data_IF_916898890565
#
_entry.id   IF_916898890565
#
_cell.length_a   1.000
_cell.length_b   1.000
_cell.length_c   1.000
_cell.angle_alpha   90.00
_cell.angle_beta   90.00
_cell.angle_gamma   90.00
#
_symmetry.space_group_name_H-M   'P 1'
#
loop_
_entity.id
_entity.type
_entity.pdbx_description
1 polymer ?
#
# COMPACT_ATOMS: atom_id res chain seq x y z
N UNK A 1 21.80 0.63 -36.60
CA UNK A 1 21.18 1.62 -37.07
C UNK A 1 20.61 0.14 -38.18
N UNK A 2 19.52 -0.11 -38.29
CA UNK A 2 18.39 -0.57 -38.82
C UNK A 2 18.25 -0.31 -40.56
N UNK A 3 18.09 -0.95 -41.47
CA UNK A 3 17.76 -0.57 -42.59
C UNK A 3 16.31 -0.36 -42.94
N UNK A 4 15.21 -0.52 -42.05
CA UNK A 4 13.77 -1.33 -42.03
C UNK A 4 13.20 -0.37 -41.55
N UNK A 5 13.95 1.32 -40.69
CA UNK A 5 12.84 2.17 -39.97
C UNK A 5 12.36 3.03 -40.86
N UNK A 6 10.76 2.94 -40.75
CA UNK A 6 10.12 4.28 -41.94
C UNK A 6 9.94 5.90 -40.87
N UNK A 7 9.74 6.15 -41.62
CA UNK A 7 9.31 7.71 -41.09
C UNK A 7 7.95 7.89 -40.50
N UNK A 8 7.60 8.37 -39.52
CA UNK A 8 6.46 8.66 -38.90
C UNK A 8 5.12 9.14 -39.37
N UNK A 9 4.51 8.28 -40.28
CA UNK A 9 3.07 9.02 -40.66
C UNK A 9 2.33 7.91 -39.85
N UNK A 10 1.33 8.55 -39.37
CA UNK A 10 0.08 7.29 -39.02
C UNK A 10 -1.37 7.05 -39.70
N UNK A 11 -1.61 5.97 -40.02
CA UNK A 11 -3.18 5.62 -39.91
C UNK A 11 -3.61 4.93 -38.91
N UNK A 12 -4.77 5.87 -38.81
CA UNK A 12 -4.98 4.59 -37.29
C UNK A 12 -6.50 3.00 -37.56
N UNK A 13 -5.57 2.68 -38.50
CA UNK A 13 -6.04 1.24 -39.14
C UNK A 13 -5.13 0.43 -38.93
N UNK A 14 -3.60 0.66 -38.54
CA UNK A 14 -2.88 -0.46 -38.69
C UNK A 14 -2.88 -1.06 -37.56
N UNK A 15 -2.70 -2.24 -37.19
CA UNK A 15 -2.45 -2.82 -35.68
C UNK A 15 -1.45 -3.71 -35.56
N UNK A 16 -0.93 -3.96 -36.74
CA UNK A 16 0.31 -4.70 -36.75
C UNK A 16 1.16 -4.51 -37.79
N UNK A 17 1.62 -3.47 -38.13
CA UNK A 17 2.62 -2.87 -38.43
C UNK A 17 3.43 -2.69 -37.04
N UNK A 18 4.81 -2.95 -37.39
CA UNK A 18 5.75 -2.40 -36.43
C UNK A 18 5.66 -0.85 -35.94
N UNK A 19 5.34 -0.73 -34.79
CA UNK A 19 5.36 0.79 -34.61
C UNK A 19 7.30 1.19 -34.77
N UNK A 20 6.85 2.74 -34.82
CA UNK A 20 7.96 3.21 -35.91
C UNK A 20 8.22 3.68 -34.58
N UNK A 21 9.86 3.21 -34.13
CA UNK A 21 10.43 3.90 -32.69
C UNK A 21 11.33 4.90 -33.19
N UNK A 22 11.41 5.91 -32.26
CA UNK A 22 11.62 6.94 -32.08
C UNK A 22 13.41 6.97 -32.37
N UNK A 23 14.09 7.59 -33.21
CA UNK A 23 15.19 7.14 -33.26
C UNK A 23 16.45 8.31 -33.23
N UNK A 24 15.82 9.45 -33.30
CA UNK A 24 16.28 10.30 -33.03
C UNK A 24 15.37 11.93 -32.44
N UNK A 25 15.17 12.29 -32.25
CA UNK A 25 15.11 13.63 -31.83
C UNK A 25 15.79 14.98 -32.55
N UNK A 26 15.04 15.78 -33.82
CA UNK A 26 15.37 16.86 -34.49
C UNK A 26 15.40 17.99 -33.92
N UNK A 27 14.72 18.49 -33.41
CA UNK A 27 14.27 20.08 -32.38
C UNK A 27 13.42 19.52 -31.37
N UNK A 28 13.80 20.44 -30.11
CA UNK A 28 13.04 20.59 -29.22
C UNK A 28 12.91 21.78 -28.66
N UNK A 29 11.54 22.77 -28.09
CA UNK A 29 11.15 23.71 -28.00
C UNK A 29 9.95 23.75 -26.75
N UNK A 30 10.52 24.56 -25.89
CA UNK A 30 9.35 25.28 -24.62
C UNK A 30 8.30 26.03 -25.46
N UNK A 31 6.96 25.67 -24.98
CA UNK A 31 5.80 26.31 -25.71
C UNK A 31 5.58 27.00 -24.05
N UNK A 32 4.56 28.59 -24.25
CA UNK A 32 4.17 28.88 -22.49
C UNK A 32 2.86 28.69 -22.65
N UNK A 33 2.24 28.25 -22.05
CA UNK A 33 0.79 28.35 -21.69
C UNK A 33 0.67 29.12 -20.81
N UNK A 34 -0.86 29.63 -20.71
CA UNK A 34 -1.03 30.37 -19.24
C UNK A 34 -2.46 29.66 -18.53
N UNK A 35 -2.67 30.39 -17.82
CA UNK A 35 -4.53 29.93 -17.27
C UNK A 35 -5.58 30.53 -18.02
N UNK A 36 -6.29 29.09 -18.51
CA UNK A 36 -7.69 29.66 -19.27
C UNK A 36 -8.65 30.64 -18.33
N UNK A 37 -8.83 31.09 -17.49
CA UNK A 37 -9.47 31.89 -16.62
C UNK A 37 -8.44 32.41 -15.22
N UNK A 38 -8.96 33.72 -15.03
CA UNK A 38 -8.16 34.43 -14.03
C UNK A 38 -8.35 33.73 -12.65
N UNK A 39 -7.47 33.44 -11.74
CA UNK A 39 -6.62 32.81 -10.40
C UNK A 39 -7.87 33.10 -9.60
N UNK A 40 -8.58 32.01 -8.71
CA UNK A 40 -9.46 32.53 -7.76
C UNK A 40 -9.17 31.42 -6.68
N UNK A 41 -9.26 31.77 -5.54
CA UNK A 41 -9.30 30.95 -4.27
C UNK A 41 -10.32 29.54 -4.15
N UNK A 42 -10.82 29.55 -5.03
CA UNK A 42 -11.88 28.39 -4.94
C UNK A 42 -11.99 27.68 -6.60
N UNK A 43 -11.95 27.92 -7.63
CA UNK A 43 -11.50 27.43 -8.55
C UNK A 43 -9.95 26.66 -8.73
N UNK A 44 -10.23 25.17 -9.43
CA UNK A 44 -9.31 24.66 -9.57
C UNK A 44 -8.42 25.56 -10.82
N UNK A 45 -6.64 25.98 -11.06
CA UNK A 45 -6.59 26.36 -11.91
C UNK A 45 -5.67 25.19 -13.33
N UNK A 46 -6.42 25.87 -14.44
CA UNK A 46 -6.93 25.27 -15.69
C UNK A 46 -6.13 25.66 -16.59
N UNK A 47 -4.93 24.65 -17.21
CA UNK A 47 -4.25 25.04 -18.63
C UNK A 47 -4.78 24.10 -20.02
N UNK A 48 -4.91 24.58 -20.69
CA UNK A 48 -5.46 24.07 -22.43
C UNK A 48 -4.05 24.27 -23.04
N UNK A 49 -3.28 22.83 -23.43
CA UNK A 49 -2.20 22.72 -23.67
C UNK A 49 -2.74 21.87 -25.35
N UNK A 50 -3.01 23.09 -26.23
CA UNK A 50 -2.53 22.23 -27.54
C UNK A 50 -1.58 21.30 -28.23
N UNK A 51 -1.65 20.29 -28.70
CA UNK A 51 -1.13 19.50 -29.87
C UNK A 51 -0.54 20.54 -30.44
N UNK A 52 0.81 20.82 -31.14
CA UNK A 52 1.47 21.24 -32.45
C UNK A 52 1.79 20.52 -33.48
N UNK A 53 0.86 20.49 -34.39
CA UNK A 53 0.82 19.85 -35.59
C UNK A 53 2.02 18.56 -35.47
N UNK A 54 2.94 18.34 -36.27
CA UNK A 54 3.57 17.43 -35.91
C UNK A 54 4.73 17.05 -35.23
N UNK A 55 4.56 17.83 -34.01
CA UNK A 55 4.75 17.71 -32.46
C UNK A 55 5.00 16.92 -31.75
N UNK A 56 5.53 16.49 -31.04
CA UNK A 56 4.89 15.57 -29.71
C UNK A 56 4.74 16.12 -28.51
N UNK A 57 4.14 16.25 -27.76
CA UNK A 57 4.48 16.84 -25.92
C UNK A 57 5.47 15.62 -25.31
N UNK A 58 5.92 16.61 -24.49
CA UNK A 58 7.17 15.85 -23.50
C UNK A 58 6.75 15.76 -22.14
N UNK A 59 5.93 15.37 -21.72
CA UNK A 59 4.94 15.61 -20.56
C UNK A 59 5.96 15.42 -19.00
N UNK A 60 7.10 14.76 -19.28
CA UNK A 60 8.13 14.67 -18.49
C UNK A 60 9.10 15.97 -18.05
N UNK A 61 9.05 16.77 -19.23
CA UNK A 61 9.08 18.50 -19.14
C UNK A 61 8.10 19.58 -18.82
N UNK A 62 7.11 19.08 -18.23
CA UNK A 62 6.36 19.83 -18.08
C UNK A 62 6.45 20.69 -16.75
N UNK A 63 6.95 21.92 -16.73
CA UNK A 63 7.03 23.10 -15.97
C UNK A 63 5.99 23.90 -15.39
N UNK A 64 6.29 23.99 -14.38
CA UNK A 64 4.93 24.85 -14.14
C UNK A 64 5.72 25.96 -13.53
N UNK A 65 5.39 27.12 -13.98
CA UNK A 65 5.96 28.56 -13.65
C UNK A 65 4.76 29.21 -12.82
N UNK A 66 5.65 29.74 -11.37
CA UNK A 66 4.40 30.66 -10.55
C UNK A 66 5.49 31.80 -9.88
N UNK A 67 4.39 33.12 -9.89
CA UNK A 67 4.95 34.28 -9.33
C UNK A 67 3.88 34.39 -8.17
N UNK A 68 4.72 34.27 -6.57
CA UNK A 68 3.44 34.58 -5.61
C UNK A 68 4.09 35.75 -4.89
N UNK A 69 3.18 36.32 -3.87
CA UNK A 69 3.66 37.67 -3.03
C UNK A 69 2.71 36.88 -1.55
N UNK A 70 3.78 37.12 -0.66
CA UNK A 70 2.88 37.02 0.70
C UNK A 70 2.71 38.41 1.25
N UNK A 71 1.18 38.30 1.48
CA UNK A 71 0.73 39.52 2.62
C UNK A 71 0.35 39.19 3.45
N UNK A 72 -0.02 40.47 4.35
CA UNK A 72 -1.40 40.02 5.54
C UNK A 72 -2.28 40.39 4.85
N UNK A 73 -3.30 40.08 5.67
CA UNK A 73 -5.20 40.08 5.74
C UNK A 73 -5.41 40.98 5.07
N UNK A 74 -4.79 42.37 5.87
CA UNK A 74 -5.07 44.09 5.09
C UNK A 74 -4.69 44.00 4.13
N UNK A 75 -3.76 42.83 2.87
CA UNK A 75 -3.04 43.73 1.76
C UNK A 75 -1.38 44.37 2.10
N UNK A 76 -1.55 44.52 3.34
CA UNK A 76 -0.38 45.55 3.44
C UNK A 76 0.88 44.38 3.63
N UNK A 77 2.54 44.59 3.36
CA UNK A 77 3.60 43.78 3.12
C UNK A 77 3.51 43.09 4.89
N UNK A 78 4.27 42.57 4.52
CA UNK A 78 4.87 41.62 5.81
C UNK A 78 6.28 42.49 6.50
N UNK A 79 6.50 42.72 7.70
CA UNK A 79 7.55 43.78 8.09
C UNK A 79 7.86 43.15 9.36
N UNK A 80 9.32 43.42 9.81
CA UNK A 80 9.97 43.40 11.09
C UNK A 80 8.78 43.53 12.40
N UNK A 81 8.33 43.31 13.25
CA UNK A 81 8.71 41.68 14.07
C UNK A 81 8.17 40.26 13.33
N UNK A 82 7.03 40.75 12.22
CA UNK A 82 6.37 39.43 11.16
C UNK A 82 7.82 38.15 10.72
N UNK A 83 7.33 37.53 11.58
CA UNK A 83 8.11 35.79 11.39
C UNK A 83 7.28 35.14 10.53
N UNK A 84 7.39 35.34 9.24
CA UNK A 84 6.89 34.28 8.15
C UNK A 84 7.70 33.93 7.46
N UNK A 85 7.17 32.62 6.74
CA UNK A 85 8.09 32.02 5.68
C UNK A 85 6.95 30.89 5.42
N UNK A 86 6.84 30.34 3.97
CA UNK A 86 6.26 29.78 3.77
C UNK A 86 6.62 27.99 4.04
N UNK A 87 5.54 27.17 3.48
CA UNK A 87 5.88 25.51 3.96
C UNK A 87 6.79 25.18 3.03
N UNK A 88 7.78 23.95 3.19
CA UNK A 88 9.01 23.25 2.23
C UNK A 88 8.25 23.57 1.11
N UNK A 89 9.03 23.68 -0.11
CA UNK A 89 8.67 23.12 -2.03
C UNK A 89 7.70 24.04 -2.01
N UNK A 90 7.17 25.39 -2.04
CA UNK A 90 6.27 26.24 -2.24
C UNK A 90 5.45 25.84 -3.25
N UNK A 91 6.08 25.24 -4.59
CA UNK A 91 6.12 25.07 -6.19
C UNK A 91 4.59 24.31 -6.32
N UNK A 92 4.94 23.41 -5.73
CA UNK A 92 4.06 22.19 -5.56
C UNK A 92 3.30 22.04 -4.87
N UNK A 93 3.88 22.23 -3.03
CA UNK A 93 3.04 22.29 -1.89
C UNK A 93 1.90 22.77 -1.96
N UNK A 94 1.75 24.19 -2.43
CA UNK A 94 0.32 24.59 -2.27
C UNK A 94 -0.74 23.87 -2.98
N UNK A 95 -0.75 22.80 -3.80
CA UNK A 95 -1.75 22.43 -4.53
C UNK A 95 -2.43 21.08 -3.61
N UNK A 96 -3.47 20.66 -3.22
CA UNK A 96 -3.71 19.47 -2.92
C UNK A 96 -4.02 18.23 -3.86
N UNK A 97 -4.44 18.51 -5.16
CA UNK A 97 -4.72 17.95 -6.17
C UNK A 97 -4.35 18.31 -7.51
N UNK A 98 -4.19 17.43 -7.90
CA UNK A 98 -3.41 17.60 -9.99
C UNK A 98 -4.05 16.84 -10.72
N UNK A 99 -4.94 17.18 -11.39
CA UNK A 99 -5.66 16.40 -12.58
C UNK A 99 -5.52 16.40 -14.19
N UNK A 100 -5.55 15.25 -14.43
CA UNK A 100 -4.91 15.17 -16.00
C UNK A 100 -5.56 14.72 -16.96
N UNK A 101 -6.30 15.89 -18.30
CA UNK A 101 -7.25 15.60 -18.65
C UNK A 101 -7.24 15.08 -20.16
N UNK A 102 -7.42 13.64 -21.35
CA UNK A 102 -6.99 13.91 -22.40
C UNK A 102 -7.96 14.25 -23.16
N UNK A 103 -8.51 14.46 -24.53
CA UNK A 103 -9.41 14.83 -24.79
C UNK A 103 -10.54 14.77 -24.34
N UNK A 104 -11.25 15.79 -22.83
CA UNK A 104 -11.52 15.75 -22.19
C UNK A 104 -12.59 14.54 -21.86
N UNK A 105 -11.68 13.36 -21.87
CA UNK A 105 -11.37 12.22 -20.74
C UNK A 105 -10.21 12.50 -19.43
N UNK A 106 -11.02 12.13 -18.67
CA UNK A 106 -10.02 12.43 -17.47
C UNK A 106 -9.05 11.08 -17.20
N UNK A 107 -8.09 11.23 -17.30
CA UNK A 107 -6.95 10.10 -17.50
C UNK A 107 -6.25 10.35 -16.14
N UNK A 108 -5.81 10.66 -14.98
CA UNK A 108 -4.97 11.15 -14.31
C UNK A 108 -5.78 11.66 -12.77
N UNK A 109 -6.15 11.47 -11.63
CA UNK A 109 -6.64 12.57 -11.09
C UNK A 109 -5.66 11.91 -9.53
N UNK A 110 -4.86 13.29 -8.50
CA UNK A 110 -4.29 12.89 -7.41
C UNK A 110 -4.44 13.64 -6.33
N UNK A 111 -4.94 13.52 -5.84
CA UNK A 111 -5.43 13.62 -4.23
C UNK A 111 -4.50 13.90 -3.49
N UNK A 112 -4.14 14.58 -2.80
CA UNK A 112 -3.23 14.84 -1.69
C UNK A 112 -1.70 15.12 -2.69
N UNK A 113 -1.82 15.65 -3.25
CA UNK A 113 -0.85 15.72 -4.35
C UNK A 113 0.32 16.43 -3.82
N UNK A 114 0.49 17.60 -2.87
CA UNK A 114 1.23 18.16 -2.03
C UNK A 114 2.42 16.86 -1.35
N UNK A 115 1.64 16.14 -0.50
CA UNK A 115 2.64 14.98 0.05
C UNK A 115 3.21 14.19 -0.80
N UNK A 116 2.55 13.63 -2.16
CA UNK A 116 3.39 12.99 -3.08
C UNK A 116 4.36 14.00 -3.57
N UNK A 117 4.20 15.58 -3.72
CA UNK A 117 5.66 16.07 -4.14
C UNK A 117 6.73 16.04 -3.30
N UNK A 118 5.97 15.86 -1.86
CA UNK A 118 7.06 16.15 -0.77
C UNK A 118 8.08 14.32 -0.78
N UNK A 119 7.47 13.62 -0.90
CA UNK A 119 7.93 12.35 -1.02
C UNK A 119 9.07 12.32 -2.65
N UNK A 120 8.90 12.69 -3.21
CA UNK A 120 9.46 12.87 -4.69
C UNK A 120 10.83 13.43 -4.56
N UNK A 121 10.65 15.14 -4.00
CA UNK A 121 12.12 15.75 -3.22
C UNK A 121 12.63 14.80 -2.75
N UNK A 122 12.33 14.69 -1.45
CA UNK A 122 12.57 13.74 -0.44
C UNK A 122 13.77 12.64 -0.89
N UNK A 123 13.35 11.79 -1.67
CA UNK A 123 13.73 10.50 -2.48
C UNK A 123 14.79 10.64 -3.59
N UNK A 124 14.79 12.29 -3.84
CA UNK A 124 15.51 12.61 -5.29
C UNK A 124 16.94 12.62 -4.92
N UNK A 125 17.95 13.04 -5.97
CA UNK A 125 19.52 13.10 -5.21
C UNK A 125 19.56 14.32 -4.90
N UNK A 126 20.91 14.16 -3.99
CA UNK A 126 21.05 15.08 -2.89
C UNK A 126 21.84 16.31 -3.68
N UNK A 127 22.16 16.14 -5.02
CA UNK A 127 22.82 17.33 -5.60
C UNK A 127 21.54 18.16 -6.52
N UNK A 128 20.21 17.46 -7.23
CA UNK A 128 19.15 17.93 -7.35
C UNK A 128 18.60 18.52 -5.92
N UNK A 129 18.53 18.17 -4.95
CA UNK A 129 17.80 18.65 -3.71
C UNK A 129 18.54 20.16 -3.52
N UNK A 130 19.75 20.13 -3.56
CA UNK A 130 20.56 21.56 -2.97
C UNK A 130 20.92 22.25 -4.14
N UNK A 131 20.33 22.02 -5.97
CA UNK A 131 20.16 22.67 -7.06
C UNK A 131 19.18 23.05 -7.22
N UNK A 132 18.09 22.15 -8.53
CA UNK A 132 17.02 22.24 -9.27
C UNK A 132 15.96 22.52 -8.03
N UNK A 133 15.64 22.07 -7.04
CA UNK A 133 14.90 21.97 -6.15
C UNK A 133 14.56 23.59 -5.43
N UNK A 134 15.66 24.12 -5.27
CA UNK A 134 15.62 25.63 -5.15
C UNK A 134 14.71 26.45 -5.48
N UNK A 135 14.64 26.13 -7.22
CA UNK A 135 13.82 26.85 -8.28
C UNK A 135 12.50 27.24 -7.01
N UNK A 136 11.78 25.93 -6.69
CA UNK A 136 10.39 25.56 -6.82
C UNK A 136 10.61 25.82 -4.35
N UNK A 137 11.93 26.86 -3.75
CA UNK A 137 11.72 26.72 -2.74
C UNK A 137 11.99 25.56 -1.78
N UNK A 138 12.54 24.60 -2.32
CA UNK A 138 12.87 23.60 -1.41
C UNK A 138 14.24 23.80 -0.75
N UNK A 139 14.10 23.48 0.52
CA UNK A 139 15.47 23.76 0.96
C UNK A 139 15.56 22.25 2.35
N UNK A 140 16.34 21.45 2.45
CA UNK A 140 16.69 20.84 3.77
C UNK A 140 16.32 21.19 5.17
N UNK A 141 15.37 20.76 5.42
CA UNK A 141 15.01 20.91 7.06
C UNK A 141 15.74 20.42 8.07
N UNK A 142 16.37 21.18 9.23
CA UNK A 142 16.74 21.38 10.05
C UNK A 142 16.23 19.90 10.91
N UNK A 143 16.66 18.83 11.46
CA UNK A 143 16.25 17.47 11.82
C UNK A 143 16.05 18.51 13.25
N UNK A 144 14.72 18.08 13.71
CA UNK A 144 13.98 18.08 14.74
C UNK A 144 13.75 19.83 15.15
N UNK A 145 13.68 20.88 13.88
CA UNK A 145 13.63 22.05 14.15
C UNK A 145 12.09 21.69 12.55
N UNK A 146 11.37 21.51 11.84
CA UNK A 146 10.87 21.22 11.15
C UNK A 146 9.39 22.22 11.24
N UNK A 147 8.93 21.99 12.52
CA UNK A 147 7.59 23.04 13.07
C UNK A 147 7.92 24.10 13.27
N UNK A 148 9.51 24.74 14.00
CA UNK A 148 9.74 25.62 14.43
C UNK A 148 9.46 26.55 13.32
N UNK A 149 8.52 27.98 13.76
CA UNK A 149 8.27 29.17 13.25
C UNK A 149 9.34 30.04 13.17
N UNK A 150 10.08 30.10 14.34
CA UNK A 150 11.25 31.07 14.74
C UNK A 150 12.22 31.05 13.79
N UNK A 151 12.45 32.91 13.23
CA UNK A 151 13.58 32.84 12.86
C UNK A 151 15.47 32.44 13.49
N UNK A 152 15.14 32.98 14.12
CA UNK A 152 16.40 32.76 15.61
C UNK A 152 16.80 31.94 16.07
N UNK A 153 15.37 30.55 16.23
CA UNK A 153 15.91 29.39 16.93
C UNK A 153 15.74 28.32 16.23
N UNK A 154 14.79 28.57 14.93
CA UNK A 154 14.56 27.63 13.41
C UNK A 154 15.57 27.10 13.22
N UNK A 155 15.13 25.81 11.76
CA UNK A 155 16.13 25.31 11.23
C UNK A 155 17.02 26.49 10.22
N UNK A 156 17.85 26.06 9.32
CA UNK A 156 18.43 27.00 8.60
C UNK A 156 17.51 27.08 7.03
N UNK A 157 16.38 26.20 7.17
CA UNK A 157 15.78 25.89 5.91
C UNK A 157 14.33 27.30 5.85
N UNK A 158 13.68 27.09 7.41
CA UNK A 158 13.08 28.67 7.77
C UNK A 158 13.48 29.86 7.28
N UNK A 159 14.69 29.88 7.78
CA UNK A 159 15.42 31.02 7.65
C UNK A 159 15.75 31.53 6.09
N UNK A 160 16.11 30.50 5.57
CA UNK A 160 16.10 31.03 3.87
C UNK A 160 15.38 31.13 3.31
N UNK A 161 13.97 30.39 3.62
CA UNK A 161 12.55 31.03 2.81
C UNK A 161 12.14 32.06 3.21
N UNK A 162 11.75 32.39 4.54
CA UNK A 162 12.00 33.83 5.37
C UNK A 162 12.83 34.69 4.92
N UNK A 163 13.79 34.57 4.28
CA UNK A 163 14.72 35.70 3.79
C UNK A 163 14.12 36.31 2.53
N UNK A 164 13.69 35.17 2.02
CA UNK A 164 13.35 35.03 0.34
C UNK A 164 12.67 35.73 -0.17
N UNK A 165 11.37 35.26 1.32
CA UNK A 165 9.89 36.32 1.06
C UNK A 165 9.56 37.61 1.84
N UNK A 166 10.65 37.91 2.44
CA UNK A 166 11.01 39.34 3.26
C UNK A 166 10.09 40.69 2.50
N UNK A 167 10.06 41.43 3.05
CA UNK A 167 9.22 42.81 2.99
C UNK A 167 8.20 42.57 1.69
N UNK A 168 7.43 40.96 1.71
CA UNK A 168 7.05 40.91 0.82
C UNK A 168 6.95 40.99 -0.76
N UNK A 169 8.54 40.65 -1.02
CA UNK A 169 8.92 40.70 -2.12
C UNK A 169 8.38 39.40 -3.03
N UNK A 170 8.38 39.91 -4.63
CA UNK A 170 7.83 39.09 -5.53
C UNK A 170 8.28 37.68 -5.75
N UNK A 171 7.99 36.27 -5.43
CA UNK A 171 9.13 35.35 -5.45
C UNK A 171 8.78 34.94 -7.18
N UNK A 172 9.49 34.60 -7.33
CA UNK A 172 9.53 33.92 -8.82
C UNK A 172 9.98 32.09 -8.73
N UNK A 173 8.76 31.57 -9.02
CA UNK A 173 9.56 30.06 -9.31
C UNK A 173 8.97 29.07 -10.28
N UNK A 174 10.14 28.22 -10.80
CA UNK A 174 10.03 27.17 -11.65
C UNK A 174 10.02 25.85 -11.05
N UNK A 175 9.37 25.12 -11.79
CA UNK A 175 9.98 23.76 -11.70
C UNK A 175 8.65 22.30 -12.24
N UNK A 176 8.99 21.27 -11.98
CA UNK A 176 8.67 19.92 -12.68
C UNK A 176 7.01 19.98 -12.09
N UNK A 177 5.92 19.75 -12.45
CA UNK A 177 5.12 18.76 -11.90
C UNK A 177 5.01 17.67 -11.79
N UNK A 178 4.08 17.00 -10.34
CA UNK A 178 4.99 15.66 -10.03
C UNK A 178 3.57 14.81 -10.41
N UNK A 179 2.84 14.67 -11.48
CA UNK A 179 1.73 14.08 -11.98
C UNK A 179 2.29 12.66 -12.67
N UNK A 180 1.30 11.81 -12.87
CA UNK A 180 1.80 10.10 -13.27
C UNK A 180 2.49 10.19 -14.72
N UNK A 181 1.65 11.08 -15.77
CA UNK A 181 1.91 10.91 -16.90
C UNK A 181 3.32 11.58 -17.38
N UNK A 182 3.58 12.56 -16.28
CA UNK A 182 4.92 13.39 -16.82
C UNK A 182 6.11 12.55 -16.10
N UNK A 183 5.69 11.72 -15.30
CA UNK A 183 6.96 11.25 -13.92
C UNK A 183 7.33 9.46 -14.98
N UNK A 184 6.42 9.48 -16.38
CA UNK A 184 6.93 8.67 -16.82
C UNK A 184 8.53 7.52 -17.47
N UNK A 185 9.04 8.71 -17.22
CA UNK A 185 10.66 8.44 -17.55
C UNK A 185 11.52 8.42 -16.01
N UNK A 186 10.91 8.40 -14.91
CA UNK A 186 11.74 8.02 -13.79
C UNK A 186 12.04 6.00 -13.99
N UNK A 187 12.50 5.82 -14.45
CA UNK A 187 12.58 3.68 -14.54
C UNK A 187 12.87 3.70 -13.14
N UNK A 188 13.91 4.75 -12.12
CA UNK A 188 14.37 4.33 -11.17
C UNK A 188 13.25 4.00 -9.65
N UNK A 189 12.10 4.96 -10.29
CA UNK A 189 11.00 5.10 -9.43
C UNK A 189 10.19 3.24 -9.40
N UNK A 190 10.46 2.95 -10.36
CA UNK A 190 9.87 1.66 -10.71
C UNK A 190 10.40 0.55 -9.66
N UNK A 191 11.20 0.64 -9.40
CA UNK A 191 12.63 0.30 -8.37
C UNK A 191 11.75 0.42 -6.78
N UNK A 192 11.32 1.19 -6.61
CA UNK A 192 10.81 1.16 -5.51
C UNK A 192 9.33 1.05 -4.80
N UNK A 193 8.79 0.95 -5.57
CA UNK A 193 6.83 0.30 -5.67
C UNK A 193 6.99 -0.81 -5.35
N UNK A 194 8.19 -1.72 -4.98
CA UNK A 194 8.02 -2.89 -4.33
C UNK A 194 8.97 -2.71 -3.07
N UNK A 195 8.47 -4.06 -2.18
CA UNK A 195 8.92 -4.03 -0.86
C UNK A 195 10.70 -4.37 -1.11
N UNK A 196 11.06 -3.30 -0.71
CA UNK A 196 12.56 -3.34 -0.65
C UNK A 196 13.08 -4.53 0.19
N UNK A 197 14.59 -5.45 -0.10
CA UNK A 197 15.22 -6.43 0.86
C UNK A 197 16.65 -5.83 1.74
N UNK A 198 16.42 -6.24 2.68
CA UNK A 198 17.48 -5.68 3.65
C UNK A 198 17.83 -6.83 4.64
N UNK A 199 19.51 -6.79 4.90
CA UNK A 199 19.94 -8.20 5.43
C UNK A 199 20.02 -7.66 6.99
N UNK A 200 19.06 -8.05 7.42
CA UNK A 200 18.92 -7.31 9.07
C UNK A 200 19.80 -8.09 10.23
N UNK A 201 20.31 -9.45 9.99
CA UNK A 201 21.42 -9.98 10.43
C UNK A 201 22.81 -9.74 10.13
N UNK A 202 22.93 -9.10 9.39
CA UNK A 202 24.48 -8.33 8.86
C UNK A 202 24.09 -7.45 9.41
N UNK A 203 23.05 -6.22 9.83
CA UNK A 203 23.76 -5.05 10.47
C UNK A 203 23.28 -5.41 11.93
N UNK A 204 24.45 -5.72 12.68
CA UNK A 204 24.70 -6.04 13.83
C UNK A 204 25.31 -5.48 14.43
N UNK A 205 26.17 -4.49 13.75
CA UNK A 205 26.50 -3.42 14.20
C UNK A 205 26.88 -1.81 13.58
N UNK A 206 26.93 -0.80 13.78
CA UNK A 206 26.53 0.66 13.55
C UNK A 206 27.98 1.32 12.53
N UNK A 207 29.33 0.58 12.75
CA UNK A 207 30.20 0.68 11.93
C UNK A 207 29.56 -0.14 10.46
N UNK A 208 28.84 -1.04 10.36
CA UNK A 208 29.18 -1.77 9.25
C UNK A 208 27.98 -0.91 8.12
N UNK A 209 27.87 0.40 8.70
CA UNK A 209 26.85 2.01 7.69
C UNK A 209 27.72 2.43 7.20
N UNK A 210 29.53 2.11 7.92
CA UNK A 210 30.30 2.79 6.67
C UNK A 210 30.83 2.55 5.76
N UNK A 211 30.30 0.96 5.40
CA UNK A 211 30.67 -0.20 4.22
C UNK A 211 30.47 0.83 3.27
N UNK A 212 31.41 0.39 2.08
CA UNK A 212 31.33 1.30 0.75
C UNK A 212 30.95 0.38 -0.49
N UNK A 213 30.72 -0.95 -0.19
CA UNK A 213 30.49 -2.18 -0.93
C UNK A 213 29.11 -2.60 -0.66
N UNK A 214 28.18 -2.76 -1.97
CA UNK A 214 27.13 -3.73 -0.92
C UNK A 214 27.45 -5.52 -0.65
N UNK A 215 26.73 -5.66 0.55
CA UNK A 215 26.84 -6.73 1.26
C UNK A 215 26.45 -8.05 0.54
N UNK A 216 27.43 -8.98 0.33
CA UNK A 216 27.58 -10.13 -0.42
C UNK A 216 26.08 -11.16 -0.35
N UNK A 217 25.70 -11.93 -0.94
CA UNK A 217 24.52 -12.43 -0.87
C UNK A 217 24.06 -13.59 0.14
N UNK A 218 25.36 -14.01 0.38
CA UNK A 218 25.48 -14.37 2.12
C UNK A 218 25.36 -14.08 3.45
N UNK A 219 25.23 -12.34 3.19
CA UNK A 219 24.82 -12.11 4.12
C UNK A 219 23.20 -11.32 4.54
N UNK A 220 22.93 -12.01 3.46
CA UNK A 220 20.98 -11.85 3.58
C UNK A 220 20.65 -13.33 4.04
N UNK A 221 21.32 -13.64 4.74
CA UNK A 221 20.45 -15.12 5.50
C UNK A 221 19.50 -14.50 6.82
N UNK A 222 18.14 -15.30 6.57
CA UNK A 222 17.39 -14.55 7.63
C UNK A 222 17.13 -15.45 8.71
N UNK A 223 17.88 -15.09 10.15
CA UNK A 223 17.97 -15.92 11.24
C UNK A 223 16.09 -16.42 11.53
N UNK A 224 15.62 -15.57 11.88
CA UNK A 224 14.30 -15.99 12.21
C UNK A 224 13.54 -16.88 11.12
N UNK A 225 13.85 -16.97 10.10
CA UNK A 225 13.04 -17.50 9.15
C UNK A 225 13.91 -19.15 8.78
N UNK A 226 14.67 -18.78 9.11
CA UNK A 226 16.17 -20.10 8.58
C UNK A 226 16.07 -19.60 7.39
N UNK A 227 15.94 -18.67 5.95
CA UNK A 227 16.24 -18.93 4.69
C UNK A 227 16.84 -17.95 4.24
N UNK A 228 17.42 -18.44 3.05
CA UNK A 228 17.89 -17.34 2.32
C UNK A 228 17.15 -16.59 1.23
N UNK A 229 17.92 -15.28 1.06
CA UNK A 229 17.07 -14.63 -0.21
C UNK A 229 17.25 -15.36 -1.33
N UNK A 230 16.11 -14.80 -2.24
CA UNK A 230 15.69 -15.59 -3.82
C UNK A 230 17.10 -14.67 -4.18
N UNK A 231 17.36 -14.89 -5.15
CA UNK A 231 18.21 -15.01 -6.72
C UNK A 231 18.15 -13.46 -6.96
N UNK A 232 16.53 -13.36 -7.34
CA UNK A 232 15.74 -12.04 -7.99
C UNK A 232 15.74 -10.87 -7.02
N UNK A 233 15.72 -11.58 -5.71
CA UNK A 233 15.75 -10.39 -4.57
C UNK A 233 16.93 -9.91 -4.52
N UNK A 234 17.70 -10.41 -4.32
CA UNK A 234 19.29 -10.28 -4.38
C UNK A 234 19.74 -9.46 -5.72
N UNK A 235 19.18 -9.54 -6.54
CA UNK A 235 20.13 -8.78 -7.96
C UNK A 235 19.02 -7.69 -8.03
N UNK A 236 17.67 -7.72 -7.67
CA UNK A 236 16.73 -6.19 -7.65
C UNK A 236 17.43 -5.45 -6.12
N UNK A 237 17.75 -5.70 -5.31
CA UNK A 237 18.38 -4.74 -4.01
C UNK A 237 19.82 -4.59 -4.52
N UNK A 238 20.84 -5.60 -5.15
CA UNK A 238 21.99 -4.89 -5.81
C UNK A 238 21.70 -3.32 -6.91
N UNK A 239 20.70 -3.72 -7.77
CA UNK A 239 20.37 -3.16 -9.02
C UNK A 239 19.95 -1.42 -8.22
N UNK A 240 18.84 -1.31 -7.19
CA UNK A 240 18.63 -0.57 -6.52
C UNK A 240 19.20 0.33 -5.80
N UNK A 241 20.65 -0.39 -5.45
CA UNK A 241 22.33 0.25 -4.75
C UNK A 241 22.17 0.89 -5.70
N UNK A 242 23.21 0.12 -6.93
CA UNK A 242 23.96 0.57 -7.86
C UNK A 242 23.26 2.13 -8.64
N UNK A 243 21.77 1.93 -9.20
CA UNK A 243 20.48 2.92 -10.00
C UNK A 243 20.83 4.41 -8.98
N UNK A 244 20.70 3.86 -7.67
CA UNK A 244 20.25 5.14 -6.79
C UNK A 244 21.96 5.81 -6.32
N UNK A 245 23.08 5.39 -6.62
CA UNK A 245 24.16 5.30 -6.35
C UNK A 245 24.69 5.71 -4.97
N UNK A 246 24.35 4.63 -4.61
CA UNK A 246 23.92 4.71 -2.36
C UNK A 246 26.52 4.71 -2.48
N UNK A 247 26.70 5.66 -2.12
CA UNK A 247 28.03 5.92 -1.47
C UNK A 247 28.85 4.85 -0.47
N UNK A 248 27.76 4.81 0.67
CA UNK A 248 27.81 3.79 1.70
C UNK A 248 26.41 3.02 2.06
N UNK A 249 26.53 1.72 2.85
CA UNK A 249 25.59 1.10 3.22
C UNK A 249 24.68 1.86 3.73
N UNK A 250 24.74 2.91 4.65
CA UNK A 250 23.86 3.85 5.66
C UNK A 250 22.95 4.63 4.45
N UNK A 251 23.45 4.89 3.44
CA UNK A 251 22.67 5.51 2.30
C UNK A 251 21.72 4.40 1.90
N UNK A 252 22.13 3.47 1.54
CA UNK A 252 21.15 2.43 1.13
C UNK A 252 19.97 2.58 2.11
N UNK A 253 20.34 1.75 3.35
CA UNK A 253 19.46 1.93 4.68
C UNK A 253 18.29 2.98 4.90
N UNK A 254 18.68 4.71 4.52
CA UNK A 254 18.07 5.55 4.38
C UNK A 254 17.18 5.60 3.12
N UNK A 255 17.06 4.88 2.36
CA UNK A 255 16.75 4.42 1.51
C UNK A 255 15.89 3.50 1.35
N UNK A 256 16.03 2.51 1.78
CA UNK A 256 15.21 1.62 2.11
C UNK A 256 14.38 1.77 3.74
N UNK A 257 14.36 2.54 4.30
CA UNK A 257 13.35 2.80 5.64
C UNK A 257 12.74 3.73 4.90
N UNK A 258 13.09 4.99 4.08
CA UNK A 258 11.90 5.99 3.46
C UNK A 258 10.99 5.00 2.27
N UNK A 259 11.45 4.05 1.81
CA UNK A 259 10.70 3.73 0.68
C UNK A 259 9.72 2.73 1.77
N UNK A 260 9.98 2.26 2.35
CA UNK A 260 9.19 1.09 3.13
C UNK A 260 8.27 1.70 4.16
N UNK A 261 8.78 3.20 4.17
CA UNK A 261 7.56 4.32 5.15
C UNK A 261 6.48 5.02 4.18
N UNK A 262 6.80 4.82 2.65
CA UNK A 262 6.33 5.65 2.34
C UNK A 262 4.83 4.41 2.05
N UNK A 263 5.65 3.23 1.03
CA UNK A 263 4.45 1.97 0.36
C UNK A 263 3.50 1.55 1.50
N UNK A 264 4.07 1.77 3.29
CA UNK A 264 2.98 1.47 4.14
C UNK A 264 2.08 2.74 4.34
N UNK A 265 2.55 3.65 4.25
CA UNK A 265 1.89 5.01 4.20
C UNK A 265 0.77 5.25 3.07
N UNK A 266 0.79 5.04 1.76
CA UNK A 266 0.26 4.72 0.81
C UNK A 266 -0.93 3.38 0.96
N UNK A 267 -0.62 2.27 1.30
CA UNK A 267 -1.34 0.85 1.50
C UNK A 267 -2.40 1.08 2.56
N UNK A 268 -1.67 2.09 3.39
CA UNK A 268 -2.96 2.30 4.87
C UNK A 268 -4.08 3.44 4.69
N UNK A 269 -3.44 4.50 3.89
CA UNK A 269 -4.24 5.77 3.25
C UNK A 269 -5.24 5.29 2.27
N UNK A 270 -4.80 4.18 1.44
CA UNK A 270 -5.93 3.44 0.33
C UNK A 270 -6.74 2.04 1.19
N UNK A 271 -6.77 1.63 2.06
CA UNK A 271 -7.48 0.59 3.33
C UNK A 271 -8.26 1.90 3.84
N UNK A 272 -8.03 2.96 4.68
CA UNK A 272 -8.75 3.94 5.36
C UNK A 272 -9.85 4.24 4.43
N UNK A 273 -9.51 4.39 2.67
CA UNK A 273 -10.61 5.01 1.90
C UNK A 273 -11.37 3.36 1.49
N UNK A 274 -11.09 2.41 1.60
CA UNK A 274 -11.61 1.35 1.15
C UNK A 274 -12.44 1.03 2.75
N UNK A 275 -11.90 0.85 3.73
CA UNK A 275 -12.79 0.43 4.75
C UNK A 275 -14.09 1.28 5.11
N UNK A 276 -13.55 2.90 4.66
CA UNK A 276 -14.74 3.71 4.67
C UNK A 276 -15.65 3.57 3.77
N UNK A 277 -15.76 3.38 2.72
CA UNK A 277 -16.49 3.17 1.62
C UNK A 277 -16.89 2.00 1.89
N UNK A 278 -16.84 0.72 2.27
CA UNK A 278 -17.35 -0.27 2.43
C UNK A 278 -18.12 -0.21 3.78
N UNK A 279 -17.27 -0.23 4.76
CA UNK A 279 -18.12 -0.34 6.13
C UNK A 279 -18.50 1.17 7.16
N UNK A 280 -17.87 2.06 6.05
CA UNK A 280 -18.43 3.40 6.58
C UNK A 280 -17.37 3.42 8.15
N UNK A 281 -16.19 2.92 8.49
CA UNK A 281 -15.52 2.52 9.97
C UNK A 281 -14.13 2.89 9.22
N UNK A 282 -13.62 4.05 10.28
CA UNK A 282 -12.21 4.01 9.63
C UNK A 282 -11.24 3.67 10.84
N UNK A 283 -10.61 2.62 10.08
CA UNK A 283 -9.64 2.08 10.76
C UNK A 283 -8.51 2.82 12.08
N UNK A 284 -8.05 3.61 11.90
CA UNK A 284 -7.49 4.25 12.79
C UNK A 284 -8.20 4.62 14.35
N UNK A 285 -9.42 4.24 14.29
CA UNK A 285 -10.25 3.67 15.40
C UNK A 285 -9.95 2.88 16.39
N UNK A 286 -9.68 2.13 15.57
CA UNK A 286 -9.47 0.64 16.09
C UNK A 286 -7.53 0.16 15.85
N UNK A 287 -7.72 -0.78 17.20
CA UNK A 287 -6.22 -1.46 17.45
C UNK A 287 -6.14 -2.27 16.64
N UNK A 288 -7.20 -3.11 16.20
CA UNK A 288 -6.65 -4.43 15.68
C UNK A 288 -7.99 -4.58 14.19
N UNK A 289 -7.42 -5.14 12.89
CA UNK A 289 -8.19 -5.90 12.12
C UNK A 289 -9.24 -6.31 12.74
N UNK A 290 -9.43 -7.32 13.80
CA UNK A 290 -10.25 -7.86 13.87
C UNK A 290 -11.40 -7.25 14.57
N UNK A 291 -10.79 -6.16 15.73
CA UNK A 291 -12.48 -5.33 16.01
C UNK A 291 -13.21 -4.71 15.04
N UNK A 292 -12.17 -3.67 14.10
CA UNK A 292 -12.47 -3.18 13.04
C UNK A 292 -13.47 -3.72 12.55
N UNK A 293 -13.41 -5.83 11.65
CA UNK A 293 -13.92 -6.68 11.01
C UNK A 293 -15.31 -7.04 11.62
N UNK A 294 -15.22 -7.52 13.20
CA UNK A 294 -16.03 -7.39 14.25
C UNK A 294 -17.12 -6.53 14.58
N UNK A 295 -16.62 -5.06 14.51
CA UNK A 295 -17.44 -4.14 14.51
C UNK A 295 -18.57 -3.95 13.19
N UNK A 296 -17.66 -3.92 12.08
CA UNK A 296 -18.36 -3.88 10.82
C UNK A 296 -19.83 -4.34 10.72
N UNK A 297 -19.06 -6.11 10.91
CA UNK A 297 -20.18 -7.15 10.74
C UNK A 297 -21.50 -7.05 11.51
N UNK A 298 -21.38 -6.59 13.43
CA UNK A 298 -22.12 -6.13 14.00
C UNK A 298 -23.14 -4.93 13.58
N UNK A 299 -22.48 -3.68 12.98
CA UNK A 299 -22.96 -2.60 11.73
C UNK A 299 -24.26 -3.41 10.77
N UNK A 300 -23.40 -4.15 10.60
CA UNK A 300 -24.10 -4.84 8.95
C UNK A 300 -24.93 -5.19 9.69
N UNK A 301 -25.21 -6.11 10.32
CA UNK A 301 -26.23 -7.38 11.06
C UNK A 301 -27.02 -6.28 11.68
N UNK A 302 -26.73 -5.48 12.56
CA UNK A 302 -27.63 -4.56 13.32
C UNK A 302 -28.27 -5.35 14.56
N UNK A 303 -27.86 -6.48 15.31
CA UNK A 303 -27.96 -7.27 16.24
C UNK A 303 -27.24 -6.64 17.07
N UNK A 304 -27.66 -6.85 18.18
CA UNK A 304 -26.39 -6.63 20.04
C UNK A 304 -26.65 -7.96 20.38
N UNK A 305 -25.77 -8.46 20.45
CA UNK A 305 -25.12 -9.35 21.42
C UNK A 305 -24.99 -9.31 22.65
N UNK A 306 -26.46 -10.18 23.24
CA UNK A 306 -26.33 -10.38 24.78
C UNK A 306 -25.21 -10.94 25.52
N UNK A 307 -24.02 -10.59 26.67
CA UNK A 307 -22.91 -10.24 27.02
C UNK A 307 -23.67 -11.65 27.82
N UNK A 308 -22.56 -12.55 28.04
CA UNK A 308 -22.68 -13.78 29.17
C UNK A 308 -22.22 -12.67 30.97
N UNK A 309 -23.52 -12.84 31.84
CA UNK A 309 -22.86 -12.19 33.13
C UNK A 309 -22.59 -13.50 33.84
N UNK A 310 -22.53 -14.52 33.79
CA UNK A 310 -22.87 -15.52 34.90
C UNK A 310 -21.21 -16.56 34.12
N UNK A 311 -20.56 -16.86 35.39
CA UNK A 311 -19.26 -17.11 35.14
C UNK A 311 -19.22 -18.97 35.02
N UNK A 312 -20.48 -19.49 35.25
CA UNK A 312 -20.55 -21.17 35.06
C UNK A 312 -21.04 -20.93 32.99
N UNK A 313 -21.99 -19.82 33.02
CA UNK A 313 -22.34 -19.77 31.81
C UNK A 313 -20.65 -19.76 30.83
N UNK A 314 -20.05 -18.95 31.19
CA UNK A 314 -19.10 -18.96 30.28
C UNK A 314 -17.59 -19.71 30.36
N UNK A 315 -17.70 -20.47 31.21
CA UNK A 315 -17.36 -21.77 31.66
C UNK A 315 -17.25 -22.33 30.69
N UNK A 316 -19.01 -22.34 30.38
CA UNK A 316 -19.21 -24.09 29.74
C UNK A 316 -18.86 -23.70 28.70
N UNK A 317 -19.03 -22.85 27.80
CA UNK A 317 -18.87 -22.11 26.51
C UNK A 317 -17.56 -22.10 26.33
N UNK A 318 -16.72 -21.69 27.01
CA UNK A 318 -15.45 -21.64 26.57
C UNK A 318 -15.05 -23.19 26.97
N UNK A 319 -15.39 -23.83 27.41
CA UNK A 319 -14.72 -25.00 27.65
C UNK A 319 -15.08 -26.50 26.47
N UNK A 320 -16.21 -25.50 25.71
CA UNK A 320 -16.93 -26.24 24.56
C UNK A 320 -16.06 -26.08 23.16
N UNK A 321 -15.55 -24.67 22.95
CA UNK A 321 -14.61 -24.35 22.47
C UNK A 321 -13.66 -25.33 21.04
N UNK A 322 -13.71 -25.48 20.08
CA UNK A 322 -12.66 -26.27 19.39
C UNK A 322 -12.26 -25.38 18.28
N UNK A 323 -10.94 -25.38 18.15
CA UNK A 323 -10.17 -25.44 16.91
C UNK A 323 -10.75 -25.85 15.56
N UNK A 324 -10.20 -25.84 14.64
CA UNK A 324 -10.61 -26.43 13.05
C UNK A 324 -9.59 -27.83 13.28
N UNK A 325 -10.34 -28.87 13.30
CA UNK A 325 -10.08 -30.28 13.20
C UNK A 325 -8.64 -30.17 12.20
N UNK A 326 -7.68 -30.92 12.84
CA UNK A 326 -6.54 -31.50 11.73
C UNK A 326 -5.97 -32.73 11.94
N UNK A 327 -6.41 -33.44 10.99
CA UNK A 327 -5.40 -34.68 10.78
C UNK A 327 -5.04 -34.93 10.04
N UNK A 328 -3.88 -36.64 10.29
CA UNK A 328 -3.17 -36.95 9.12
C UNK A 328 -3.16 -38.55 9.31
N UNK A 329 -4.45 -38.94 8.12
CA UNK A 329 -5.00 -40.05 8.25
C UNK A 329 -3.74 -40.82 7.44
N UNK A 330 -2.72 -40.29 6.53
CA UNK A 330 -1.54 -40.97 6.14
C UNK A 330 -0.77 -40.42 6.11
N UNK A 331 0.17 -40.68 6.68
CA UNK A 331 1.88 -40.19 7.22
C UNK A 331 2.51 -39.49 5.91
N UNK A 332 2.73 -40.50 5.01
CA UNK A 332 3.15 -39.88 3.74
C UNK A 332 2.28 -40.83 2.13
N UNK A 333 2.65 -39.41 1.54
CA UNK A 333 1.63 -39.92 -0.21
C UNK A 333 2.56 -39.28 -1.03
N UNK A 334 2.97 -40.50 -2.16
CA UNK A 334 3.80 -39.85 -3.38
C UNK A 334 2.66 -39.36 -4.15
N UNK A 335 2.50 -38.84 -5.27
CA UNK A 335 1.36 -38.89 -6.43
C UNK A 335 3.29 -39.64 -8.04
N UNK A 336 2.48 -40.55 -8.61
CA UNK A 336 3.18 -40.99 -9.85
C UNK A 336 2.02 -40.80 -11.09
N UNK A 337 2.51 -39.86 -11.55
CA UNK A 337 1.95 -39.52 -13.18
C UNK A 337 2.57 -38.81 -13.92
N UNK A 338 2.23 -38.74 -15.12
CA UNK A 338 3.04 -38.08 -16.49
C UNK A 338 3.99 -36.47 -16.26
N UNK A 339 2.71 -36.07 -15.15
CA UNK A 339 3.02 -34.65 -15.25
C UNK A 339 4.15 -34.37 -14.72
N UNK A 340 4.61 -34.71 -13.69
CA UNK A 340 6.08 -35.05 -12.63
C UNK A 340 7.51 -35.05 -13.54
N UNK A 341 7.48 -34.34 -14.41
CA UNK A 341 8.79 -35.32 -15.37
C UNK A 341 9.57 -35.50 -14.69
N UNK A 342 10.59 -35.05 -13.43
CA UNK A 342 11.57 -35.73 -12.97
C UNK A 342 11.33 -36.86 -12.53
N UNK A 343 10.32 -37.81 -11.98
CA UNK A 343 10.09 -38.39 -10.72
C UNK A 343 8.68 -39.28 -11.52
N UNK A 344 8.63 -39.49 -12.64
CA UNK A 344 7.47 -40.16 -12.86
C UNK A 344 7.87 -41.18 -13.30
N UNK A 345 7.86 -42.43 -12.82
CA UNK A 345 8.29 -44.08 -13.36
C UNK A 345 6.89 -44.73 -13.88
N UNK A 346 7.11 -45.21 -15.29
CA UNK A 346 6.36 -45.61 -15.88
C UNK A 346 5.80 -46.72 -15.98
N UNK A 347 6.79 -47.90 -14.46
CA UNK A 347 6.22 -48.96 -14.26
C UNK A 347 5.59 -49.47 -13.16
N UNK A 348 5.32 -48.35 -12.70
CA UNK A 348 4.41 -48.03 -11.28
C UNK A 348 3.06 -47.43 -12.17
N UNK A 349 1.80 -48.20 -10.81
CA UNK A 349 0.46 -47.49 -11.75
C UNK A 349 0.40 -46.32 -11.23
N UNK A 350 -0.88 -45.37 -11.84
CA UNK A 350 -0.81 -43.89 -12.04
C UNK A 350 -1.34 -43.31 -10.52
N UNK A 351 -0.91 -42.36 -9.96
CA UNK A 351 -1.40 -41.95 -8.83
C UNK A 351 -1.36 -40.64 -9.11
N UNK A 352 -2.35 -39.85 -8.09
CA UNK A 352 -2.62 -38.41 -8.05
C UNK A 352 -3.40 -37.74 -6.76
N UNK A 353 -2.57 -36.71 -6.28
CA UNK A 353 -2.57 -36.44 -5.02
C UNK A 353 -3.94 -34.87 -5.68
N UNK A 354 -5.10 -35.08 -4.87
CA UNK A 354 -5.88 -34.19 -5.08
C UNK A 354 -5.54 -32.85 -3.64
N UNK A 355 -5.56 -31.62 -3.79
CA UNK A 355 -5.77 -30.77 -3.03
C UNK A 355 -6.92 -30.04 -3.06
N UNK A 356 -8.46 -30.27 -2.35
CA UNK A 356 -9.32 -29.39 -1.92
C UNK A 356 -9.34 -28.13 -0.87
N UNK A 357 -9.75 -27.28 -0.94
CA UNK A 357 -9.77 -26.52 0.12
C UNK A 357 -11.01 -25.54 -0.58
N UNK A 358 -11.71 -25.37 0.95
CA UNK A 358 -13.32 -25.14 0.73
C UNK A 358 -13.05 -23.56 1.21
N UNK A 359 -13.85 -22.46 -0.07
CA UNK A 359 -13.70 -21.14 -0.18
C UNK A 359 -14.21 -20.58 0.69
N UNK A 360 -13.53 -19.59 2.30
CA UNK A 360 -14.39 -19.05 2.77
C UNK A 360 -15.51 -19.60 3.96
N UNK A 361 -14.58 -20.91 4.60
CA UNK A 361 -15.30 -21.55 5.23
C UNK A 361 -16.25 -21.20 6.44
N UNK A 362 -15.13 -20.47 7.28
CA UNK A 362 -16.00 -19.68 8.18
C UNK A 362 -16.92 -18.99 7.91
N UNK A 363 -16.81 -18.17 6.84
CA UNK A 363 -17.85 -16.92 6.53
C UNK A 363 -19.06 -17.91 6.14
N UNK A 364 -18.91 -19.15 5.45
CA UNK A 364 -20.05 -19.75 4.91
C UNK A 364 -20.86 -20.63 6.72
N UNK A 365 -19.89 -20.85 7.32
CA UNK A 365 -20.74 -20.98 8.88
C UNK A 365 -21.43 -19.98 9.39
N UNK A 366 -20.87 -18.65 9.51
CA UNK A 366 -21.05 -17.72 9.83
C UNK A 366 -22.23 -17.17 9.01
N UNK A 367 -23.03 -17.65 8.09
CA UNK A 367 -23.80 -17.84 7.19
C UNK A 367 -25.59 -18.70 7.95
N UNK A 368 -24.92 -19.34 8.21
CA UNK A 368 -25.59 -20.27 8.82
C UNK A 368 -26.52 -19.69 10.37
N UNK A 369 -27.82 -19.97 10.72
CA UNK A 369 -28.55 -19.12 11.89
C UNK A 369 -27.43 -19.39 13.07
N UNK A 370 -27.20 -18.40 13.90
CA UNK A 370 -25.97 -18.60 15.54
C UNK A 370 -26.98 -18.06 16.43
N UNK A 371 -26.16 -18.22 17.28
CA UNK A 371 -26.69 -17.85 18.74
C UNK A 371 -26.21 -16.97 19.03
N UNK A 372 -27.06 -15.29 19.34
CA UNK A 372 -26.65 -14.73 20.13
C UNK A 372 -27.49 -13.30 21.21
N UNK A 373 -28.82 -14.40 21.66
CA UNK A 373 -29.01 -13.71 22.95
C UNK A 373 -30.14 -14.70 23.32
N UNK A 374 -31.03 -14.20 24.28
CA UNK A 374 -32.16 -15.04 24.94
C UNK A 374 -31.18 -16.52 25.87
N UNK A 375 -30.30 -16.71 25.96
CA UNK A 375 -29.83 -17.50 26.89
C UNK A 375 -30.28 -17.70 28.30
N UNK A 376 -30.13 -19.32 28.08
CA UNK A 376 -31.13 -19.84 29.54
C UNK A 376 -31.09 -21.35 29.70
N UNK A 377 -30.53 -21.93 30.73
CA UNK A 377 -30.61 -23.47 30.99
C UNK A 377 -32.05 -23.68 30.89
N UNK A 378 -32.14 -25.10 30.47
CA UNK A 378 -33.52 -25.78 30.22
C UNK A 378 -33.89 -25.98 31.86
N UNK A 379 -34.48 -26.57 31.72
CA UNK A 379 -34.79 -27.17 33.53
C UNK A 379 -35.29 -28.76 33.38
N UNK A 380 -35.06 -29.17 34.67
CA UNK A 380 -34.92 -30.71 34.11
C UNK A 380 -36.19 -31.54 33.40
N UNK A 381 -37.45 -30.84 33.85
CA UNK A 381 -38.51 -31.68 32.89
C UNK A 381 -38.24 -31.02 31.47
N UNK A 382 -38.04 -29.75 31.08
CA UNK A 382 -38.21 -29.65 29.55
C UNK A 382 -36.63 -30.85 29.25
N UNK A 383 -35.69 -30.79 29.78
CA UNK A 383 -34.54 -32.12 29.68
C UNK A 383 -35.37 -33.31 29.58
N UNK A 384 -35.68 -33.69 30.25
CA UNK A 384 -36.55 -35.37 30.08
C UNK A 384 -37.48 -35.47 28.76
N UNK A 385 -38.09 -34.25 28.43
CA UNK A 385 -39.67 -34.64 27.43
C UNK A 385 -39.06 -34.04 25.62
N UNK A 386 -37.04 -33.22 25.96
CA UNK A 386 -36.45 -33.16 24.69
C UNK A 386 -36.29 -34.09 23.59
N UNK A 387 -36.48 -33.28 22.74
CA UNK A 387 -36.59 -34.96 21.09
C UNK A 387 -35.97 -33.98 20.24
N UNK A 388 -34.28 -34.58 20.31
CA UNK A 388 -33.34 -34.12 19.56
C UNK A 388 -33.93 -33.74 18.09
N UNK A 389 -34.35 -35.15 17.49
CA UNK A 389 -34.86 -35.26 16.48
C UNK A 389 -36.00 -34.51 15.53
N UNK A 390 -36.70 -34.43 16.85
CA UNK A 390 -37.74 -32.95 16.09
C UNK A 390 -37.67 -31.52 15.83
N UNK A 391 -35.99 -31.70 16.34
CA UNK A 391 -35.63 -30.06 16.25
C UNK A 391 -34.65 -29.99 14.50
N UNK A 392 -34.85 -28.37 14.10
CA UNK A 392 -34.81 -28.53 12.49
C UNK A 392 -33.18 -27.37 12.87
N UNK A 393 -32.41 -27.44 11.74
CA UNK A 393 -30.82 -26.76 11.83
C UNK A 393 -31.62 -25.14 11.93
N UNK A 394 -32.65 -25.03 11.35
CA UNK A 394 -33.34 -23.43 10.96
C UNK A 394 -33.87 -22.86 12.13
N UNK A 395 -34.09 -23.25 13.24
CA UNK A 395 -34.98 -23.23 14.55
C UNK A 395 -34.55 -21.79 14.81
N UNK A 396 -35.97 -21.28 15.54
CA UNK A 396 -35.75 -20.22 15.91
C UNK A 396 -34.86 -20.01 17.34
N UNK A 397 -35.00 -21.48 17.59
CA UNK A 397 -34.09 -21.65 19.03
C UNK A 397 -32.75 -22.63 18.80
N UNK A 398 -31.79 -22.21 19.48
CA UNK A 398 -30.67 -23.27 19.15
C UNK A 398 -30.42 -23.95 20.59
N UNK A 399 -29.86 -24.99 20.91
CA UNK A 399 -29.54 -26.08 21.62
C UNK A 399 -28.03 -25.94 21.52
N UNK A 400 -27.42 -26.19 22.91
CA UNK A 400 -25.96 -26.31 23.05
C UNK A 400 -25.88 -27.24 24.19
N UNK A 401 -25.78 -28.77 23.83
CA UNK A 401 -25.91 -29.93 24.80
C UNK A 401 -24.36 -30.38 25.28
N UNK A 402 -24.67 -30.55 26.40
CA UNK A 402 -23.60 -31.92 26.69
C UNK A 402 -24.30 -33.36 26.77
N UNK A 403 -23.44 -34.21 26.26
CA UNK A 403 -24.16 -35.82 25.99
C UNK A 403 -23.18 -36.50 26.29
N UNK A 404 -23.74 -37.64 26.84
CA UNK A 404 -22.82 -38.92 26.51
C UNK A 404 -23.18 -39.55 25.33
N UNK A 405 -22.47 -40.13 24.58
CA UNK A 405 -22.35 -40.40 22.95
C UNK A 405 -21.98 -41.95 23.34
N UNK A 406 -22.72 -43.33 22.80
CA UNK A 406 -22.22 -44.47 22.08
C UNK A 406 -22.27 -44.67 20.71
N UNK A 407 -21.01 -44.84 20.49
CA UNK A 407 -20.78 -44.79 19.22
C UNK A 407 -20.71 -46.44 18.50
N UNK A 408 -22.15 -47.27 18.07
CA UNK A 408 -21.84 -48.45 17.54
C UNK A 408 -20.53 -49.00 16.76
N UNK A 409 -20.17 -50.36 17.61
CA UNK A 409 -19.14 -50.31 16.86
C UNK A 409 -18.88 -51.10 15.65
N UNK A 410 -20.14 -51.19 14.72
CA UNK A 410 -20.17 -50.98 12.70
C UNK A 410 -19.76 -49.84 12.14
N UNK A 411 -19.40 -48.73 13.09
CA UNK A 411 -19.50 -47.60 12.43
C UNK A 411 -17.53 -47.11 12.86
N UNK A 412 -16.83 -47.52 13.46
CA UNK A 412 -15.37 -47.82 13.96
C UNK A 412 -14.51 -47.51 12.86
N UNK A 413 -14.50 -48.87 12.14
CA UNK A 413 -14.06 -48.71 10.92
C UNK A 413 -13.93 -47.40 9.74
N UNK A 414 -15.45 -46.92 9.46
CA UNK A 414 -15.54 -45.91 8.52
C UNK A 414 -15.50 -44.37 9.44
N UNK A 415 -15.02 -44.48 10.13
CA UNK A 415 -14.88 -42.98 10.96
C UNK A 415 -13.39 -42.87 11.57
N UNK A 416 -12.26 -43.88 11.54
CA UNK A 416 -11.18 -43.60 11.55
C UNK A 416 -10.47 -42.93 11.00
N UNK A 417 -10.30 -42.54 9.87
CA UNK A 417 -9.72 -41.15 9.00
C UNK A 417 -10.92 -40.04 9.52
N UNK A 418 -12.22 -39.74 10.17
CA UNK A 418 -12.48 -39.01 10.34
C UNK A 418 -13.42 -38.87 11.62
N UNK A 419 -12.55 -39.04 12.95
CA UNK A 419 -13.59 -39.20 14.37
C UNK A 419 -14.70 -38.08 14.04
N UNK A 420 -16.26 -38.63 14.65
CA UNK A 420 -17.20 -37.40 14.40
C UNK A 420 -17.10 -36.63 15.39
N UNK A 421 -16.69 -37.12 17.05
CA UNK A 421 -17.00 -36.53 17.98
C UNK A 421 -14.79 -36.03 18.99
N UNK A 422 -14.33 -35.62 17.88
CA UNK A 422 -13.10 -35.97 18.14
C UNK A 422 -12.96 -34.56 19.96
N UNK A 423 -12.67 -35.27 21.63
CA UNK A 423 -12.27 -34.71 22.29
C UNK A 423 -10.47 -35.32 22.18
N UNK A 424 -10.20 -34.28 22.75
CA UNK A 424 -8.67 -33.25 23.31
C UNK A 424 -8.19 -34.75 24.31
#
# INVERSE_FOLDING_TARGET
MDSKACACVSNAYDLFTVMPVQLQTDESSFTESFPVASLSDKTPIEFFCSGVGDSYLDLAHTLLHLQVKITKKSGSNIAAPDQVAPINYLLNTLFSECSVTLNDKQVSSQANYAYRCMFDVLLSPKAVQESLLTAGLFFRDTPGKMDSIDILAGGESFKTRSNICKDSKLIDMIGALHFDLGNQNDDNRNLLKRKGVFPYSFLDDISKLDAKTFPSKDKYFNVLTQNRISDDDYSHAKLVYDTFGCARFEDYLKLYQRSNCVLRSEMFANFRKLSLNHYGLDPVHYISLSELTFDAGLKKCKIELQLLSNVNDYLFFENQMRGGICLVGKRYAKANNPYMSDSYDSSVNHSYILALDCVNLYGFAMSMPLPYANFSWMTPDEIQSFDIFGTTPDSPQGYILEVDLEIPTSLHDEHNDLPMVPEH
#
